data_IF_965812893041
#
_entry.id   IF_965812893041
#
_cell.length_a   1.000
_cell.length_b   1.000
_cell.length_c   1.000
_cell.angle_alpha   90.00
_cell.angle_beta   90.00
_cell.angle_gamma   90.00
#
_symmetry.space_group_name_H-M   'P 1'
#
loop_
_entity.id
_entity.type
_entity.pdbx_description
1 polymer ?
#
# COMPACT_ATOMS: atom_id res chain seq x y z
N UNK A 1 -3.47 5.78 -17.03
CA UNK A 1 -2.26 4.89 -16.86
C UNK A 1 -0.73 5.55 -17.70
N UNK A 2 -0.55 6.67 -18.18
CA UNK A 2 0.44 7.43 -19.06
C UNK A 2 0.05 6.96 -20.85
N UNK A 3 -0.81 6.29 -20.82
CA UNK A 3 -1.38 5.62 -21.84
C UNK A 3 -1.19 6.69 -23.78
N UNK A 4 -1.25 7.38 -23.50
CA UNK A 4 -0.56 8.36 -24.59
C UNK A 4 0.65 8.85 -24.54
N UNK A 5 1.58 7.90 -23.74
CA UNK A 5 2.66 8.20 -23.83
C UNK A 5 3.71 6.71 -23.56
N UNK A 6 3.15 5.79 -23.60
CA UNK A 6 3.64 4.06 -23.82
C UNK A 6 3.92 3.73 -22.27
N UNK A 7 3.22 4.21 -21.20
CA UNK A 7 3.61 4.11 -20.02
C UNK A 7 2.94 2.58 -19.37
N UNK A 8 1.61 2.61 -20.05
CA UNK A 8 1.24 1.56 -19.24
C UNK A 8 -0.47 1.65 -19.86
N UNK A 9 -1.30 0.93 -19.60
CA UNK A 9 -2.49 0.71 -20.20
C UNK A 9 -3.67 0.04 -18.97
N UNK A 10 -4.90 0.48 -18.73
CA UNK A 10 -5.64 0.46 -17.63
C UNK A 10 -5.71 -1.30 -18.15
N UNK A 11 -5.98 -2.12 -17.14
CA UNK A 11 -5.91 -3.76 -17.35
C UNK A 11 -6.99 -4.52 -16.27
N UNK A 12 -7.43 -5.52 -16.15
CA UNK A 12 -8.07 -6.43 -15.22
C UNK A 12 -7.37 -6.70 -14.00
N UNK A 13 -7.56 -6.34 -12.77
CA UNK A 13 -6.85 -6.96 -11.18
C UNK A 13 -6.46 -8.64 -11.38
N UNK A 14 -5.50 -9.08 -11.50
CA UNK A 14 -5.67 -10.20 -11.30
C UNK A 14 -5.21 -11.10 -10.19
N UNK A 15 -6.07 -11.91 -9.23
CA UNK A 15 -5.88 -12.08 -7.79
C UNK A 15 -5.65 -13.61 -8.24
N UNK A 16 -4.67 -13.87 -7.09
CA UNK A 16 -4.13 -15.30 -6.72
C UNK A 16 -5.77 -16.29 -6.66
N UNK A 17 -5.95 -17.09 -7.23
CA UNK A 17 -6.56 -18.54 -6.73
C UNK A 17 -5.95 -19.68 -6.19
N UNK A 18 -5.28 -19.28 -5.14
CA UNK A 18 -4.24 -20.07 -4.14
C UNK A 18 -5.31 -20.53 -3.16
N UNK A 19 -5.27 -21.87 -2.31
CA UNK A 19 -5.91 -22.14 -1.37
C UNK A 19 -5.56 -21.27 0.13
N UNK A 20 -6.87 -20.94 0.35
CA UNK A 20 -6.67 -19.82 1.58
C UNK A 20 -6.58 -20.86 3.48
N UNK A 21 -5.69 -20.55 4.12
CA UNK A 21 -5.71 -21.45 5.06
C UNK A 21 -7.15 -21.10 6.01
N UNK A 22 -6.87 -22.30 6.53
CA UNK A 22 -8.44 -23.18 7.33
C UNK A 22 -8.71 -21.65 8.86
N UNK A 23 -7.66 -21.29 8.85
CA UNK A 23 -7.59 -20.18 10.11
C UNK A 23 -8.91 -18.73 10.30
N UNK A 24 -9.37 -18.61 8.61
CA UNK A 24 -10.42 -18.13 8.86
C UNK A 24 -11.72 -18.35 8.28
N UNK A 25 -12.83 -19.03 8.75
CA UNK A 25 -13.14 -19.65 8.42
C UNK A 25 -14.93 -18.40 7.72
N UNK A 26 -14.47 -17.72 7.29
CA UNK A 26 -15.32 -16.50 6.51
C UNK A 26 -15.15 -16.67 5.34
N UNK A 27 -16.00 -16.03 4.34
CA UNK A 27 -16.16 -15.59 3.49
C UNK A 27 -17.11 -14.17 2.92
N UNK A 28 -16.21 -13.13 2.07
CA UNK A 28 -17.49 -12.21 1.79
C UNK A 28 -17.76 -11.00 3.17
N UNK A 29 -16.81 -11.11 4.21
CA UNK A 29 -17.03 -10.01 5.45
C UNK A 29 -15.91 -9.01 5.19
N UNK A 30 -14.66 -8.96 4.95
CA UNK A 30 -13.30 -8.37 4.93
C UNK A 30 -13.27 -8.02 4.11
N UNK A 31 -12.98 -6.21 3.75
CA UNK A 31 -12.76 -5.62 2.51
C UNK A 31 -11.21 -5.74 1.76
N UNK A 32 -10.53 -6.28 2.74
CA UNK A 32 -8.98 -7.60 2.12
C UNK A 32 -9.24 -8.36 1.42
N UNK A 33 -10.28 -9.02 1.68
CA UNK A 33 -10.34 -10.74 0.96
C UNK A 33 -9.99 -10.15 -0.44
N UNK A 34 -9.16 -10.90 -1.28
CA UNK A 34 -8.91 -11.18 -2.74
C UNK A 34 -8.78 -9.78 -2.96
N UNK A 35 -7.83 -8.79 -2.19
CA UNK A 35 -7.36 -7.89 -2.40
C UNK A 35 -6.91 -7.57 -3.57
N UNK A 36 -7.70 -6.20 -4.48
CA UNK A 36 -8.00 -5.12 -4.48
C UNK A 36 -9.73 -5.12 -4.27
N UNK A 37 -10.11 -6.66 -5.09
CA UNK A 37 -11.16 -6.46 -5.81
C UNK A 37 -12.53 -5.76 -5.13
N UNK A 38 -12.71 -5.41 -4.07
CA UNK A 38 -13.70 -5.18 -3.30
C UNK A 38 -13.57 -3.86 -3.91
N UNK A 39 -12.67 -2.83 -3.41
CA UNK A 39 -13.06 -1.67 -4.28
C UNK A 39 -12.42 -1.07 -5.33
N UNK A 40 -12.17 -2.10 -6.39
CA UNK A 40 -11.61 -1.77 -7.88
C UNK A 40 -11.22 -3.27 -8.58
N UNK A 41 -11.86 -3.37 -9.77
CA UNK A 41 -11.44 -4.48 -10.28
C UNK A 41 -10.20 -4.41 -11.85
N UNK A 42 -10.26 -2.96 -11.83
CA UNK A 42 -8.91 -2.49 -13.09
C UNK A 42 -8.34 -1.64 -12.12
N UNK A 43 -6.52 -1.69 -12.69
CA UNK A 43 -5.46 -0.71 -12.22
C UNK A 43 -5.30 -0.63 -13.59
N UNK A 44 -4.12 0.25 -13.53
CA UNK A 44 -2.86 0.69 -14.47
C UNK A 44 -1.88 -0.46 -14.13
N UNK A 45 -1.65 -1.08 -15.71
CA UNK A 45 -0.24 -2.11 -15.66
C UNK A 45 0.45 -1.43 -16.62
N UNK A 46 1.67 -0.91 -15.91
CA UNK A 46 2.73 -0.24 -16.57
C UNK A 46 3.72 -0.83 -17.13
N UNK A 47 4.38 -0.34 -18.34
CA UNK A 47 5.17 -1.03 -19.20
C UNK A 47 6.85 -0.95 -18.51
N UNK A 48 8.06 -1.54 -19.08
CA UNK A 48 9.02 -1.24 -19.34
C UNK A 48 9.66 -0.92 -17.54
N UNK A 49 10.57 0.20 -18.04
CA UNK A 49 10.77 0.65 -16.53
C UNK A 49 9.65 1.31 -15.45
N UNK A 50 8.67 1.65 -16.12
CA UNK A 50 7.63 2.73 -15.24
C UNK A 50 7.10 2.26 -14.29
N UNK A 51 6.58 2.57 -13.48
CA UNK A 51 5.80 2.37 -11.79
C UNK A 51 4.88 3.51 -11.42
N UNK A 52 3.66 3.22 -10.53
CA UNK A 52 3.58 4.22 -9.77
C UNK A 52 1.86 4.23 -10.28
N UNK A 53 0.87 4.97 -9.48
CA UNK A 53 -0.61 4.48 -9.80
C UNK A 53 -0.59 5.18 -11.00
N UNK A 54 0.09 6.02 -11.29
CA UNK A 54 -0.49 6.06 -12.65
C UNK A 54 0.38 5.90 -13.94
N UNK A 55 1.37 4.96 -13.71
CA UNK A 55 2.66 4.71 -14.30
C UNK A 55 2.98 6.18 -15.08
N UNK A 56 3.74 7.17 -13.77
CA UNK A 56 4.33 8.28 -14.15
C UNK A 56 5.68 7.89 -13.29
N UNK A 57 5.83 7.22 -12.73
CA UNK A 57 7.18 7.41 -11.83
C UNK A 57 7.65 5.72 -12.56
N UNK A 58 9.31 5.62 -12.08
CA UNK A 58 10.29 4.90 -12.00
C UNK A 58 10.57 3.74 -11.16
N UNK A 59 10.55 2.51 -11.76
CA UNK A 59 10.74 0.93 -11.00
C UNK A 59 11.63 1.35 -9.58
N UNK A 60 11.82 0.58 -8.34
CA UNK A 60 12.85 1.24 -7.70
C UNK A 60 14.07 0.68 -8.26
N UNK A 61 15.09 1.80 -7.95
CA UNK A 61 16.60 1.35 -8.83
C UNK A 61 16.62 2.38 -10.06
N UNK A 62 15.51 2.55 -10.52
CA UNK A 62 15.95 3.54 -11.91
C UNK A 62 15.62 4.67 -11.99
N UNK A 63 15.54 5.62 -12.54
CA UNK A 63 15.20 7.13 -12.43
C UNK A 63 15.59 7.67 -14.15
N UNK A 64 15.63 8.74 -14.28
CA UNK A 64 14.96 9.77 -15.39
C UNK A 64 14.04 9.60 -16.05
N UNK A 65 13.73 10.51 -17.18
CA UNK A 65 12.43 11.03 -17.59
C UNK A 65 11.98 9.30 -18.23
N UNK A 66 12.93 8.61 -18.55
CA UNK A 66 12.57 7.25 -19.26
C UNK A 66 12.85 6.14 -18.47
N UNK A 67 12.90 6.25 -16.77
CA UNK A 67 13.16 4.87 -16.20
C UNK A 67 14.42 4.02 -16.54
N UNK A 68 15.68 4.51 -17.29
CA UNK A 68 16.43 4.00 -18.18
C UNK A 68 17.84 4.08 -17.03
N UNK A 69 17.96 5.36 -16.51
CA UNK A 69 18.97 5.44 -15.58
C UNK A 69 19.03 4.39 -14.43
N UNK A 70 19.73 3.57 -14.02
CA UNK A 70 19.95 3.16 -12.77
C UNK A 70 20.71 3.75 -11.92
N UNK A 71 20.16 3.69 -10.49
CA UNK A 71 20.05 4.24 -9.68
C UNK A 71 20.63 3.38 -7.98
N UNK A 72 21.31 3.55 -7.25
CA UNK A 72 21.55 2.77 -6.29
C UNK A 72 21.91 3.41 -5.35
N UNK A 73 21.00 3.52 -3.94
CA UNK A 73 21.11 3.72 -2.84
C UNK A 73 21.60 2.35 -1.80
N UNK A 74 22.05 3.05 -0.59
CA UNK A 74 22.97 2.04 0.39
C UNK A 74 22.37 2.33 1.34
N UNK A 75 21.68 1.32 2.37
CA UNK A 75 20.84 1.25 3.46
C UNK A 75 21.70 1.59 4.46
N UNK A 76 22.68 2.26 5.06
CA UNK A 76 23.67 2.25 5.90
C UNK A 76 22.91 1.77 7.51
N UNK A 77 23.76 1.39 8.45
CA UNK A 77 23.49 1.05 9.88
C UNK A 77 23.82 2.61 10.39
N UNK A 78 22.62 2.06 11.17
CA UNK A 78 22.40 3.70 11.75
C UNK A 78 23.39 5.05 12.65
N UNK A 79 23.80 3.44 13.55
CA UNK A 79 25.35 4.07 14.68
C UNK A 79 26.37 4.39 13.78
N UNK A 80 26.54 4.40 12.68
CA UNK A 80 27.64 4.31 11.67
C UNK A 80 27.49 5.90 11.05
N UNK A 81 26.18 6.49 11.10
CA UNK A 81 26.07 7.68 10.57
C UNK A 81 26.75 8.75 10.99
N UNK A 82 27.40 9.77 10.35
CA UNK A 82 27.77 11.02 10.84
C UNK A 82 26.69 12.00 11.50
N UNK A 83 27.30 12.71 12.54
CA UNK A 83 25.79 13.72 13.30
C UNK A 83 24.85 14.44 12.34
N UNK A 84 25.77 14.76 11.11
CA UNK A 84 24.82 15.65 9.63
C UNK A 84 24.02 14.72 9.11
N UNK A 85 24.38 13.27 8.70
CA UNK A 85 23.39 12.45 8.67
C UNK A 85 22.17 11.73 9.27
N UNK A 86 22.93 11.75 10.70
CA UNK A 86 21.30 11.15 11.96
C UNK A 86 20.32 12.49 11.92
N UNK A 87 21.12 13.74 11.88
CA UNK A 87 20.09 15.07 12.12
C UNK A 87 19.36 15.13 10.97
N UNK A 88 19.82 14.88 9.76
CA UNK A 88 18.90 14.39 8.58
C UNK A 88 17.81 14.01 8.36
N UNK A 89 18.47 12.67 8.48
CA UNK A 89 17.24 11.39 8.62
C UNK A 89 16.07 12.07 9.64
N UNK A 90 16.60 12.18 10.72
CA UNK A 90 15.25 12.34 11.86
C UNK A 90 14.88 14.27 11.61
N UNK A 91 15.78 15.34 10.88
CA UNK A 91 14.65 16.14 10.19
C UNK A 91 13.46 15.58 9.35
N UNK A 92 14.10 14.58 8.28
CA UNK A 92 13.28 14.03 7.01
C UNK A 92 12.22 13.33 7.98
N UNK A 93 12.31 12.64 8.79
CA UNK A 93 11.12 11.96 9.57
C UNK A 93 9.72 12.67 10.28
N UNK A 94 10.15 13.65 10.43
CA UNK A 94 9.51 15.13 11.39
C UNK A 94 8.84 15.78 10.14
N UNK A 95 9.47 15.65 8.94
CA UNK A 95 8.66 16.71 7.61
C UNK A 95 7.70 15.81 7.04
N UNK A 96 7.73 14.26 7.08
CA UNK A 96 6.93 12.98 6.80
C UNK A 96 5.73 13.46 7.63
N UNK A 97 5.70 13.35 8.59
CA UNK A 97 5.05 13.31 10.27
C UNK A 97 4.00 14.64 9.89
N UNK A 98 4.61 15.37 9.25
CA UNK A 98 3.85 17.08 9.26
C UNK A 98 3.54 17.24 7.62
N UNK A 99 3.54 16.36 6.53
CA UNK A 99 3.66 16.97 5.27
C UNK A 99 2.24 15.46 4.85
N UNK A 100 1.17 16.01 4.58
CA UNK A 100 -0.05 15.69 3.54
C UNK A 100 0.33 15.01 2.72
N UNK A 101 0.47 13.63 2.59
CA UNK A 101 0.32 12.92 1.48
C UNK A 101 -0.23 13.65 0.38
N UNK A 102 0.23 13.55 -0.75
CA UNK A 102 -0.24 14.04 -2.14
C UNK A 102 -1.30 12.79 -2.86
N UNK A 103 -0.58 12.06 -3.21
CA UNK A 103 -0.47 10.83 -3.63
C UNK A 103 -1.80 9.77 -3.24
N UNK A 104 -1.92 9.63 -1.61
CA UNK A 104 -2.59 8.85 -1.18
C UNK A 104 -3.81 9.73 -0.23
N UNK A 105 -4.92 8.89 -0.01
CA UNK A 105 -5.84 9.27 1.38
C UNK A 105 -6.21 7.38 2.06
N UNK A 106 -6.86 7.35 2.89
CA UNK A 106 -7.15 6.65 4.03
C UNK A 106 -8.47 6.13 3.92
N UNK A 107 -9.57 5.09 4.04
CA UNK A 107 -9.94 4.98 4.04
C UNK A 107 -10.73 4.91 5.69
N UNK A 108 -11.98 5.77 5.94
CA UNK A 108 -12.20 6.23 7.19
C UNK A 108 -13.36 4.83 7.85
N UNK A 109 -14.18 4.27 6.88
CA UNK A 109 -14.76 3.36 6.91
C UNK A 109 -14.81 2.35 6.30
N UNK A 110 -15.46 1.06 6.66
CA UNK A 110 -15.46 -0.42 5.44
C UNK A 110 -16.55 -0.24 4.27
N UNK A 111 -15.83 -0.66 2.78
CA UNK A 111 -17.08 -0.36 1.85
C UNK A 111 -18.09 -0.84 1.92
N UNK A 112 -18.79 -1.75 2.73
CA UNK A 112 -20.35 -1.23 3.03
C UNK A 112 -20.93 0.23 3.71
N UNK A 113 -19.96 0.62 4.94
CA UNK A 113 -20.40 2.10 5.38
C UNK A 113 -20.52 2.65 4.44
N UNK A 114 -19.59 2.83 3.57
CA UNK A 114 -19.19 3.32 2.22
C UNK A 114 -20.59 3.36 1.23
N UNK A 115 -21.81 2.86 1.93
CA UNK A 115 -22.82 2.11 1.02
C UNK A 115 -22.18 1.98 -0.89
N UNK A 116 -21.67 0.98 -0.79
CA UNK A 116 -21.07 -0.03 -1.57
C UNK A 116 -20.23 1.25 -2.83
N UNK A 117 -19.59 2.25 -2.22
CA UNK A 117 -18.63 2.78 -2.82
C UNK A 117 -19.42 4.65 -3.21
N UNK A 118 -21.46 4.41 -2.71
CA UNK A 118 -21.78 5.46 -3.37
C UNK A 118 -21.73 6.83 -2.50
N UNK A 119 -20.96 6.23 -1.24
CA UNK A 119 -20.83 7.65 -0.30
C UNK A 119 -19.17 6.96 0.31
N UNK A 120 -18.57 7.95 -0.71
CA UNK A 120 -16.88 7.78 0.03
C UNK A 120 -16.50 8.10 1.36
N UNK A 121 -15.89 7.44 2.38
CA UNK A 121 -15.61 7.78 3.65
C UNK A 121 -13.75 7.66 3.14
N UNK A 122 -13.35 8.83 2.75
CA UNK A 122 -11.78 9.45 2.44
C UNK A 122 -11.31 9.92 3.48
N UNK A 123 -10.05 10.21 4.37
CA UNK A 123 -9.74 11.33 4.51
C UNK A 123 -8.04 11.35 4.21
N UNK A 124 -7.30 12.64 3.95
CA UNK A 124 -6.30 13.10 4.41
C UNK A 124 -5.22 12.68 5.34
N UNK A 125 -4.16 12.07 5.33
CA UNK A 125 -3.09 11.50 6.05
C UNK A 125 -1.95 12.18 5.52
N UNK A 126 -1.16 12.13 6.51
CA UNK A 126 0.29 12.69 6.21
C UNK A 126 1.35 11.59 6.00
N UNK A 127 2.74 11.46 5.49
CA UNK A 127 3.13 10.57 4.95
C UNK A 127 3.72 9.58 5.99
N UNK A 128 3.81 9.76 6.81
CA UNK A 128 4.41 8.98 8.14
C UNK A 128 3.30 8.06 8.65
N UNK A 129 1.94 8.46 8.90
CA UNK A 129 0.85 8.15 9.34
C UNK A 129 0.06 7.21 7.73
N UNK A 130 0.65 7.50 7.32
CA UNK A 130 0.25 6.70 6.30
C UNK A 130 1.07 5.26 5.87
N UNK A 131 2.20 5.34 6.47
CA UNK A 131 3.27 4.34 6.59
C UNK A 131 2.35 3.66 7.85
N UNK A 132 1.97 3.97 8.58
CA UNK A 132 1.25 3.24 10.04
C UNK A 132 0.17 2.98 9.76
N UNK A 133 -0.56 3.60 9.20
CA UNK A 133 -2.08 3.15 8.77
C UNK A 133 -1.91 1.92 7.52
N UNK A 134 -0.94 1.52 6.63
CA UNK A 134 -1.32 0.63 5.72
C UNK A 134 -0.83 -0.80 6.27
N UNK A 135 0.07 -0.67 7.67
CA UNK A 135 0.33 -1.87 8.72
C UNK A 135 -1.03 -1.88 9.68
N UNK A 136 -1.21 -0.91 9.70
CA UNK A 136 -2.24 -1.44 11.03
C UNK A 136 -3.45 -1.79 9.73
N UNK A 137 -4.05 -1.10 8.76
CA UNK A 137 -4.95 -2.40 8.05
C UNK A 137 -4.44 -3.26 7.50
N UNK A 138 -3.40 -3.78 7.44
CA UNK A 138 -3.40 -5.09 6.99
C UNK A 138 -3.58 -5.99 8.34
N UNK A 139 -3.05 -5.54 9.14
CA UNK A 139 -2.90 -6.40 10.58
C UNK A 139 -4.17 -6.15 11.85
N UNK A 140 -5.58 -5.70 11.43
CA UNK A 140 -6.66 -5.40 12.33
C UNK A 140 -7.17 -6.60 12.00
N UNK A 141 -7.96 -6.86 13.28
CA UNK A 141 -8.87 -7.84 13.36
C UNK A 141 -9.80 -7.90 12.05
N UNK A 142 -10.73 -9.00 11.91
CA UNK A 142 -11.70 -8.90 11.28
C UNK A 142 -12.96 -8.31 11.47
N UNK A 143 -14.03 -7.87 10.84
CA UNK A 143 -15.35 -7.07 11.98
C UNK A 143 -16.12 -8.07 11.98
N UNK A 144 -17.04 -8.38 12.32
CA UNK A 144 -18.20 -9.64 12.66
C UNK A 144 -19.52 -8.66 13.14
N UNK A 145 -20.74 -9.19 12.71
CA UNK A 145 -22.51 -8.66 13.30
C UNK A 145 -21.43 -8.16 14.45
N UNK A 146 -23.09 -7.50 14.87
CA UNK A 146 -22.92 -6.90 16.21
C UNK A 146 -22.19 -6.47 17.10
N UNK A 147 -20.80 -5.88 16.12
CA UNK A 147 -19.75 -4.67 17.06
C UNK A 147 -18.79 -5.80 17.33
N UNK A 148 -18.93 -7.67 16.81
CA UNK A 148 -18.19 -8.54 16.98
C UNK A 148 -16.68 -8.02 16.38
N UNK A 149 -15.54 -8.93 16.73
CA UNK A 149 -14.25 -9.19 16.22
C UNK A 149 -13.77 -10.53 15.87
N UNK A 150 -13.01 -10.99 14.82
CA UNK A 150 -12.07 -12.05 14.13
C UNK A 150 -10.32 -11.26 14.60
N UNK A 151 -9.84 -12.30 15.51
CA UNK A 151 -8.77 -11.84 16.01
C UNK A 151 -7.88 -12.67 15.42
N UNK A 152 -8.40 -13.35 15.32
CA UNK A 152 -7.08 -14.81 14.39
C UNK A 152 -7.32 -14.41 12.75
N UNK A 153 -6.46 -13.58 12.25
CA UNK A 153 -6.39 -12.92 11.30
C UNK A 153 -5.19 -11.98 11.02
N UNK A 154 -3.91 -11.74 10.66
CA UNK A 154 -2.96 -11.36 9.73
C UNK A 154 -2.54 -11.16 7.95
N UNK A 155 -3.13 -10.25 7.74
CA UNK A 155 -2.69 -10.21 6.54
C UNK A 155 -0.75 -9.94 6.03
N UNK A 156 -0.06 -9.14 7.34
CA UNK A 156 1.50 -8.65 7.28
C UNK A 156 1.75 -9.51 8.02
N UNK A 157 1.72 -10.70 9.26
CA UNK A 157 2.66 -11.53 9.94
C UNK A 157 2.15 -13.00 10.15
N UNK A 158 2.48 -13.46 10.30
CA UNK A 158 2.32 -14.99 11.33
C UNK A 158 2.34 -16.18 9.89
N UNK A 159 2.49 -15.73 8.84
CA UNK A 159 2.51 -16.40 7.64
C UNK A 159 3.85 -15.82 6.52
N UNK A 160 4.00 -16.97 5.33
CA UNK A 160 5.13 -16.48 4.75
C UNK A 160 5.29 -15.02 3.90
N UNK A 161 3.91 -14.61 3.79
CA UNK A 161 3.94 -13.03 3.65
C UNK A 161 4.52 -11.90 4.18
N UNK A 162 4.89 -12.04 5.69
CA UNK A 162 5.89 -11.43 6.29
C UNK A 162 7.05 -10.61 5.76
N UNK A 163 8.11 -11.30 5.10
CA UNK A 163 8.99 -10.51 5.03
C UNK A 163 9.10 -9.70 3.59
N UNK A 164 8.01 -10.46 2.25
CA UNK A 164 7.77 -9.77 1.42
C UNK A 164 6.93 -8.49 1.35
N UNK A 165 5.86 -8.46 2.50
CA UNK A 165 4.96 -7.30 3.18
C UNK A 165 5.93 -5.74 3.34
N UNK A 166 6.91 -6.22 4.39
CA UNK A 166 7.46 -5.24 5.67
C UNK A 166 8.90 -5.35 4.70
N UNK A 167 9.25 -5.60 3.17
CA UNK A 167 10.58 -5.16 2.31
C UNK A 167 10.06 -3.82 1.56
#
# INVERSE_FOLDING_TARGET
CGEASDRGTCQDVVVSDSPIGPQFPFSGIDDREKWPTVFYNRTCRCQGGFMGYNCGECKFGYGGPNCTERRTTIRKEIFKLTAAEKDKFVAYLNLAKRTTNRDFVIATGTYEQMNNGSNPLFADINTYDLFVWLHYYASRDAFLEGDAVWENIDFAHEAPGFAPWHR
#
